data_IF_690438595153
#
_entry.id   IF_690438595153
#
_cell.length_a   1.000
_cell.length_b   1.000
_cell.length_c   1.000
_cell.angle_alpha   90.00
_cell.angle_beta   90.00
_cell.angle_gamma   90.00
#
_symmetry.space_group_name_H-M   'P 1'
#
loop_
_entity.id
_entity.type
_entity.pdbx_description
1 polymer ?
#
# COMPACT_ATOMS: atom_id res chain seq x y z
N UNK A 1 18.41 5.00 -22.52
CA UNK A 1 17.01 5.58 -21.24
C UNK A 1 16.99 6.76 -20.78
N UNK A 2 18.07 7.71 -21.49
CA UNK A 2 17.52 8.93 -21.43
C UNK A 2 17.15 9.52 -22.43
N UNK A 3 16.76 8.62 -24.21
CA UNK A 3 15.95 8.85 -25.09
C UNK A 3 14.35 8.65 -24.62
N UNK A 4 13.87 7.85 -23.98
CA UNK A 4 12.36 7.56 -23.71
C UNK A 4 11.74 8.83 -23.06
N UNK A 5 12.56 9.59 -22.15
CA UNK A 5 11.94 10.59 -21.34
C UNK A 5 11.93 11.99 -21.96
N UNK A 6 13.01 11.93 -22.80
CA UNK A 6 13.06 12.89 -23.82
C UNK A 6 11.82 13.29 -24.85
N UNK A 7 11.47 11.97 -25.91
CA UNK A 7 10.39 12.05 -26.32
C UNK A 7 9.35 12.00 -25.72
N UNK A 8 8.65 11.57 -24.70
CA UNK A 8 7.21 12.03 -24.31
C UNK A 8 7.51 13.11 -23.88
N UNK A 9 8.20 14.39 -23.31
CA UNK A 9 8.04 15.61 -22.92
C UNK A 9 7.85 16.41 -24.24
N UNK A 10 8.19 16.14 -25.30
CA UNK A 10 8.37 17.03 -26.74
C UNK A 10 7.12 16.38 -27.64
N UNK A 11 6.59 15.49 -27.67
CA UNK A 11 5.52 14.89 -28.28
C UNK A 11 4.09 15.66 -27.19
N UNK A 12 4.11 16.20 -25.92
CA UNK A 12 3.34 16.63 -24.87
C UNK A 12 2.86 17.73 -25.72
N UNK A 13 4.00 18.80 -25.76
CA UNK A 13 4.22 19.99 -26.59
C UNK A 13 3.71 20.46 -27.78
N UNK A 14 3.88 19.35 -28.61
CA UNK A 14 3.20 19.30 -29.84
C UNK A 14 1.32 18.76 -30.27
N UNK A 15 0.62 18.34 -28.99
CA UNK A 15 -0.34 18.12 -28.99
C UNK A 15 -1.87 19.14 -29.55
N UNK A 16 -1.17 20.34 -29.16
CA UNK A 16 -2.47 21.59 -29.85
C UNK A 16 -2.30 21.94 -30.83
N UNK A 17 -1.83 21.35 -31.91
CA UNK A 17 -2.17 20.75 -33.78
C UNK A 17 -2.14 19.43 -33.60
N UNK A 18 -2.55 18.85 -32.95
CA UNK A 18 -3.03 17.47 -33.70
C UNK A 18 -4.23 17.04 -33.73
N UNK A 19 -4.84 16.68 -34.56
CA UNK A 19 -5.69 16.28 -35.25
C UNK A 19 -7.08 15.59 -34.17
N UNK A 20 -7.97 15.13 -33.84
CA UNK A 20 -8.66 14.14 -32.70
C UNK A 20 -7.94 12.53 -32.81
N UNK A 21 -7.38 12.60 -34.49
CA UNK A 21 -7.39 10.82 -34.59
C UNK A 21 -6.02 10.56 -35.04
N UNK A 22 -5.21 11.50 -35.01
CA UNK A 22 -3.70 11.50 -34.57
C UNK A 22 -3.59 11.81 -32.74
N UNK A 23 -4.02 11.85 -31.87
CA UNK A 23 -3.90 12.00 -30.67
C UNK A 23 -4.98 10.44 -30.23
N UNK A 24 -5.29 10.20 -30.72
CA UNK A 24 -6.58 9.20 -30.56
C UNK A 24 -5.34 7.63 -31.18
N UNK A 25 -4.64 7.84 -32.05
CA UNK A 25 -3.49 6.56 -32.81
C UNK A 25 -2.29 6.61 -31.77
N UNK A 26 -1.77 7.80 -31.05
CA UNK A 26 -1.26 7.61 -29.99
C UNK A 26 -1.04 7.25 -28.59
N UNK A 27 -2.40 7.57 -28.38
CA UNK A 27 -3.30 6.81 -26.95
C UNK A 27 -3.14 5.34 -26.97
N UNK A 28 -3.80 5.19 -28.16
CA UNK A 28 -4.08 3.43 -28.57
C UNK A 28 -2.35 2.68 -28.18
N UNK A 29 -1.59 3.44 -29.16
CA UNK A 29 0.00 2.94 -28.94
C UNK A 29 0.59 3.16 -27.60
N UNK A 30 0.20 4.15 -26.83
CA UNK A 30 0.97 3.76 -25.79
C UNK A 30 0.19 3.11 -24.33
N UNK A 31 -1.12 2.68 -24.42
CA UNK A 31 -1.52 2.33 -24.35
C UNK A 31 -1.08 0.39 -24.80
N UNK A 32 -0.86 -0.06 -25.48
CA UNK A 32 -0.70 -1.18 -26.08
C UNK A 32 1.34 -1.33 -25.59
N UNK A 33 2.04 -0.41 -25.61
CA UNK A 33 3.12 -0.01 -25.35
C UNK A 33 2.92 -0.28 -23.75
N UNK A 34 2.24 0.49 -22.85
CA UNK A 34 2.19 -0.20 -21.12
C UNK A 34 1.53 -1.11 -20.96
N UNK A 35 0.60 -1.38 -22.00
CA UNK A 35 0.31 -2.72 -21.53
C UNK A 35 1.12 -3.98 -21.28
N UNK A 36 2.40 -3.90 -22.79
CA UNK A 36 3.11 -5.05 -22.99
C UNK A 36 4.39 -4.81 -21.49
N UNK A 37 5.14 -3.60 -21.45
CA UNK A 37 5.90 -3.33 -20.52
C UNK A 37 5.25 -3.64 -18.86
N UNK A 38 4.21 -3.42 -18.48
CA UNK A 38 3.57 -3.48 -17.04
C UNK A 38 3.22 -4.46 -16.85
N UNK A 39 2.31 -5.60 -17.45
CA UNK A 39 1.87 -7.18 -17.76
C UNK A 39 2.59 -7.75 -18.46
N UNK A 40 3.43 -7.87 -19.08
CA UNK A 40 4.14 -8.90 -19.65
C UNK A 40 5.83 -8.76 -19.46
N UNK A 41 6.56 -8.04 -19.91
CA UNK A 41 7.83 -7.63 -19.47
C UNK A 41 8.57 -7.32 -18.09
N UNK A 42 8.08 -6.53 -17.08
CA UNK A 42 8.41 -6.39 -15.89
C UNK A 42 8.19 -7.49 -15.23
N UNK A 43 6.78 -7.98 -15.20
CA UNK A 43 6.78 -9.15 -14.28
C UNK A 43 7.89 -10.72 -14.28
N UNK A 44 7.57 -11.03 -15.41
CA UNK A 44 8.98 -11.53 -15.78
C UNK A 44 10.40 -11.19 -15.48
N UNK A 45 10.54 -10.22 -15.79
CA UNK A 45 12.13 -9.70 -15.30
C UNK A 45 12.14 -9.81 -13.76
N UNK A 46 10.88 -9.58 -12.93
CA UNK A 46 11.13 -9.18 -11.24
C UNK A 46 11.10 -10.87 -11.24
N UNK A 47 10.18 -11.74 -11.84
CA UNK A 47 9.99 -13.01 -11.57
C UNK A 47 11.70 -13.65 -11.55
N UNK A 48 12.46 -13.17 -12.65
CA UNK A 48 13.79 -13.73 -12.84
C UNK A 48 14.69 -13.12 -11.69
N UNK A 49 14.82 -11.99 -11.73
CA UNK A 49 15.50 -11.49 -10.56
C UNK A 49 15.13 -11.87 -9.35
N UNK A 50 13.88 -12.61 -8.91
CA UNK A 50 13.88 -12.91 -7.30
C UNK A 50 14.28 -14.76 -7.38
N UNK A 51 13.94 -15.28 -8.62
CA UNK A 51 14.16 -16.72 -8.70
C UNK A 51 15.89 -17.06 -9.17
N UNK A 52 16.46 -15.83 -9.53
CA UNK A 52 18.17 -15.90 -9.37
C UNK A 52 18.70 -15.25 -8.49
N UNK A 53 17.96 -14.61 -7.14
CA UNK A 53 18.09 -13.92 -6.07
C UNK A 53 19.27 -13.04 -6.68
N UNK A 54 19.31 -12.16 -7.44
CA UNK A 54 19.98 -10.78 -8.26
C UNK A 54 20.68 -10.01 -7.26
N UNK A 55 19.77 -9.85 -6.62
CA UNK A 55 20.37 -8.83 -5.50
C UNK A 55 21.61 -9.11 -4.46
N UNK A 56 21.61 -10.88 -4.50
CA UNK A 56 22.99 -11.30 -3.40
C UNK A 56 24.22 -10.78 -4.50
N UNK A 57 23.87 -10.81 -5.53
CA UNK A 57 25.12 -10.75 -6.13
C UNK A 57 26.04 -9.07 -6.30
N UNK A 58 24.69 -8.15 -6.40
CA UNK A 58 25.27 -6.68 -5.83
C UNK A 58 25.43 -6.55 -4.13
N UNK A 59 25.73 -7.34 -3.17
CA UNK A 59 26.19 -7.28 -2.30
C UNK A 59 24.70 -6.59 -1.28
N UNK A 60 23.21 -6.51 -1.49
CA UNK A 60 21.86 -6.76 -0.85
C UNK A 60 22.03 -7.63 0.07
N UNK A 61 21.77 -7.28 1.46
CA UNK A 61 21.27 -8.75 2.36
C UNK A 61 19.86 -9.23 1.68
N UNK A 62 18.96 -8.41 1.56
CA UNK A 62 17.51 -8.78 1.36
C UNK A 62 16.80 -8.16 -0.44
N UNK A 63 15.87 -8.45 -0.51
CA UNK A 63 15.28 -8.19 -1.71
C UNK A 63 14.81 -6.76 -1.96
N UNK A 64 14.20 -6.15 -0.07
CA UNK A 64 13.71 -4.61 0.36
C UNK A 64 15.10 -3.74 0.15
N UNK A 65 16.23 -4.46 0.09
CA UNK A 65 17.77 -3.10 0.15
C UNK A 65 17.32 -3.16 -1.43
N UNK A 66 17.81 -3.89 -2.26
CA UNK A 66 17.77 -4.03 -3.90
C UNK A 66 16.71 -2.75 -4.50
N UNK A 67 15.31 -3.40 -3.62
CA UNK A 67 14.39 -2.89 -4.17
C UNK A 67 14.58 -0.76 -3.91
N UNK A 68 14.81 -0.71 -2.83
CA UNK A 68 15.04 1.05 -2.24
C UNK A 68 16.21 1.20 -2.27
N UNK A 69 17.15 0.91 -2.61
CA UNK A 69 18.51 0.85 -2.83
C UNK A 69 18.63 2.31 -4.53
N UNK A 70 19.15 3.68 -4.51
CA UNK A 70 19.13 4.49 -5.66
C UNK A 70 20.24 4.44 -6.53
N UNK A 71 21.06 3.29 -5.94
CA UNK A 71 22.30 3.19 -6.70
C UNK A 71 22.57 2.19 -8.30
N UNK A 72 23.26 2.57 -9.03
CA UNK A 72 23.01 2.00 -9.77
C UNK A 72 22.87 0.57 -10.04
N UNK A 73 22.82 -0.52 -8.90
CA UNK A 73 22.86 -2.11 -8.26
C UNK A 73 21.57 -2.17 -7.91
N UNK A 74 20.26 -1.37 -7.56
CA UNK A 74 19.42 -1.30 -7.07
C UNK A 74 18.44 -0.59 -8.21
N UNK A 75 16.99 -0.92 -8.00
CA UNK A 75 15.61 -0.90 -8.33
C UNK A 75 15.05 0.81 -8.56
N UNK A 76 15.98 1.79 -7.15
CA UNK A 76 15.16 3.20 -6.75
C UNK A 76 14.29 3.49 -6.81
N UNK A 77 13.54 2.30 -6.08
CA UNK A 77 11.77 3.06 -5.74
C UNK A 77 12.17 3.72 -4.58
N UNK A 78 12.10 5.08 -5.28
CA UNK A 78 11.99 6.23 -4.35
C UNK A 78 10.16 6.38 -3.80
N UNK A 79 9.62 6.37 -4.54
CA UNK A 79 8.48 7.35 -4.11
C UNK A 79 7.41 5.87 -4.33
N UNK A 80 6.30 6.53 -3.93
CA UNK A 80 4.80 5.53 -3.60
C UNK A 80 4.28 5.55 -5.14
N UNK A 81 4.91 5.91 -5.80
CA UNK A 81 4.24 5.13 -7.52
C UNK A 81 4.90 4.40 -7.53
N UNK A 82 6.13 4.50 -7.98
CA UNK A 82 7.41 3.34 -7.84
C UNK A 82 6.56 2.03 -7.24
N UNK A 83 7.27 2.26 -6.07
CA UNK A 83 6.07 1.71 -4.85
C UNK A 83 5.11 0.70 -5.22
N UNK A 84 3.88 1.59 -5.39
CA UNK A 84 2.78 0.78 -6.14
C UNK A 84 2.65 0.05 -7.25
N UNK A 85 3.70 0.66 -8.17
CA UNK A 85 4.56 -0.07 -9.33
C UNK A 85 4.81 -1.61 -9.54
N UNK A 86 5.53 -1.49 -8.46
CA UNK A 86 6.64 -2.69 -7.92
C UNK A 86 5.58 -3.97 -7.21
N UNK A 87 4.38 -3.41 -6.51
CA UNK A 87 3.82 -4.11 -5.83
C UNK A 87 2.32 -4.86 -6.70
N UNK A 88 2.30 -4.11 -8.22
CA UNK A 88 1.35 -4.80 -9.22
C UNK A 88 2.19 -5.67 -9.81
N UNK A 89 3.31 -6.13 -10.43
CA UNK A 89 4.22 -6.65 -10.85
C UNK A 89 5.02 -7.74 -10.25
N UNK A 90 4.75 -7.80 -8.77
CA UNK A 90 5.02 -8.91 -8.24
C UNK A 90 3.59 -9.37 -7.68
N UNK A 91 3.56 -11.18 -8.06
CA UNK A 91 2.85 -11.87 -7.58
C UNK A 91 3.06 -12.35 -5.92
N UNK A 92 2.42 -11.33 -5.19
CA UNK A 92 2.25 -11.39 -3.81
C UNK A 92 1.49 -12.31 -3.17
N UNK A 93 0.70 -12.59 -4.25
CA UNK A 93 -0.24 -13.60 -3.29
C UNK A 93 0.34 -15.13 -3.76
N UNK A 94 1.13 -15.11 -4.66
CA UNK A 94 2.03 -16.59 -4.65
C UNK A 94 3.01 -16.61 -4.15
N UNK A 95 4.28 -16.17 -5.06
CA UNK A 95 5.43 -16.96 -4.89
C UNK A 95 6.12 -15.62 -4.22
N UNK A 96 6.00 -14.43 -4.50
CA UNK A 96 7.22 -13.22 -4.27
C UNK A 96 6.70 -12.27 -2.61
N UNK A 97 5.67 -13.38 -1.54
CA UNK A 97 5.70 -12.71 -0.80
C UNK A 97 6.67 -11.97 0.42
N UNK A 98 7.18 -13.14 0.57
CA UNK A 98 8.50 -12.81 1.62
C UNK A 98 9.46 -11.27 0.80
N UNK A 99 9.74 -11.52 -0.08
CA UNK A 99 10.86 -10.33 -1.05
C UNK A 99 9.55 -9.29 -0.81
N UNK A 100 8.16 -8.93 -0.89
CA UNK A 100 7.23 -7.88 -0.61
C UNK A 100 6.99 -7.88 0.82
N UNK A 101 7.79 -8.98 1.90
CA UNK A 101 7.25 -8.50 3.11
C UNK A 101 8.86 -7.93 3.37
N UNK A 102 10.00 -7.78 2.55
CA UNK A 102 11.39 -7.38 2.91
C UNK A 102 11.44 -5.54 2.73
N UNK A 103 10.61 -5.51 1.43
CA UNK A 103 10.40 -3.81 0.74
C UNK A 103 9.54 -3.40 1.84
N UNK A 104 8.23 -3.88 2.22
CA UNK A 104 7.79 -3.38 3.59
C UNK A 104 8.40 -2.60 4.85
N UNK A 105 9.44 -3.65 5.07
CA UNK A 105 9.58 -3.42 6.29
C UNK A 105 10.51 -2.51 6.32
N UNK A 106 11.43 -2.08 4.70
CA UNK A 106 12.17 -1.09 4.61
C UNK A 106 11.62 0.38 4.26
N UNK A 107 10.15 0.26 3.76
CA UNK A 107 9.03 1.29 3.77
C UNK A 107 8.95 1.51 4.70
N UNK A 108 8.24 0.89 5.97
CA UNK A 108 7.42 1.54 6.99
C UNK A 108 8.78 2.25 7.71
N UNK A 109 10.08 1.98 7.29
CA UNK A 109 11.23 2.50 8.44
C UNK A 109 11.83 3.75 7.21
N UNK A 110 11.53 4.05 6.57
CA UNK A 110 11.88 5.22 4.97
C UNK A 110 10.57 6.14 5.53
N UNK A 111 9.31 5.87 5.22
CA UNK A 111 8.16 6.25 5.81
C UNK A 111 8.18 7.25 7.29
N UNK A 112 8.63 6.54 8.05
CA UNK A 112 8.96 7.37 9.51
C UNK A 112 9.98 8.54 9.59
N UNK A 113 10.88 7.90 8.51
CA UNK A 113 12.06 9.00 8.74
C UNK A 113 12.02 10.19 7.75
N UNK A 114 10.93 9.83 6.85
CA UNK A 114 10.57 11.39 6.05
C UNK A 114 9.65 12.29 7.39
N UNK A 115 8.87 11.68 8.09
CA UNK A 115 8.11 12.29 8.65
C UNK A 115 8.75 12.54 10.06
N UNK A 116 9.73 11.77 10.24
CA UNK A 116 10.52 12.63 11.14
C UNK A 116 11.21 14.01 10.82
N UNK A 117 12.06 13.39 9.25
CA UNK A 117 12.72 14.92 8.70
C UNK A 117 11.67 15.97 8.74
N UNK A 118 10.39 15.69 8.07
CA UNK A 118 9.92 16.84 7.99
C UNK A 118 8.53 17.13 8.91
N UNK A 119 8.64 16.96 10.20
CA UNK A 119 7.72 17.17 11.11
C UNK A 119 6.48 17.15 11.25
N UNK A 120 6.09 15.95 10.19
CA UNK A 120 4.66 15.94 10.08
C UNK A 120 4.84 14.33 10.72
N UNK A 121 2.96 14.49 11.04
CA UNK A 121 2.67 13.75 11.98
C UNK A 121 2.12 12.06 11.73
N UNK A 122 2.04 11.27 11.95
CA UNK A 122 2.42 9.38 10.87
C UNK A 122 0.95 9.33 10.68
N UNK A 123 -0.16 10.17 11.39
CA UNK A 123 -1.19 9.88 10.73
C UNK A 123 -1.16 10.66 9.30
N UNK A 124 -0.86 11.57 9.16
CA UNK A 124 -0.65 12.74 7.80
C UNK A 124 0.12 11.30 6.76
N UNK A 125 0.66 10.52 7.03
CA UNK A 125 1.50 9.62 5.90
C UNK A 125 0.09 9.06 5.30
N UNK A 126 0.71 8.82 3.69
CA UNK A 126 -0.52 8.04 2.56
C UNK A 126 -0.89 6.71 3.62
N UNK A 127 -1.79 6.14 3.16
CA UNK A 127 -2.36 4.62 3.79
C UNK A 127 -2.83 4.06 3.19
N UNK A 128 -2.67 4.27 1.85
CA UNK A 128 -3.02 3.27 1.23
C UNK A 128 -2.03 3.25 0.04
N UNK A 129 -2.11 2.38 -1.15
CA UNK A 129 -0.94 2.25 -2.61
C UNK A 129 -2.02 2.43 -3.81
N UNK A 130 -3.77 2.02 -3.42
CA UNK A 130 -4.52 2.32 -4.44
C UNK A 130 -4.04 3.80 -4.95
N UNK A 131 -4.60 3.63 -6.24
CA UNK A 131 -4.05 4.98 -7.25
C UNK A 131 -5.57 6.14 -6.91
N UNK A 132 -6.85 5.57 -6.40
CA UNK A 132 -8.10 6.09 -5.61
C UNK A 132 -7.79 6.21 -4.48
N UNK A 133 -7.28 7.66 -4.44
CA UNK A 133 -8.01 9.03 -4.20
C UNK A 133 -6.88 10.44 -4.78
N UNK A 134 -7.88 11.34 -4.97
CA UNK A 134 -7.91 12.72 -5.10
C UNK A 134 -6.30 13.51 -4.50
N UNK A 135 -5.54 14.39 -5.73
CA UNK A 135 -4.92 15.10 -5.75
C UNK A 135 -3.32 14.39 -4.63
N UNK A 136 -2.54 13.35 -5.91
CA UNK A 136 -1.59 13.70 -6.50
C UNK A 136 -1.46 14.69 -7.12
N UNK A 137 -1.63 15.92 -6.11
CA UNK A 137 -0.75 17.06 -7.05
C UNK A 137 0.28 15.89 -7.25
N UNK A 138 1.12 16.62 -8.75
CA UNK A 138 2.54 16.38 -9.12
C UNK A 138 3.85 16.24 -7.97
N UNK A 139 3.63 15.98 -6.81
CA UNK A 139 4.55 16.14 -6.16
C UNK A 139 5.76 14.88 -6.18
N UNK A 140 6.33 15.11 -7.87
CA UNK A 140 7.83 14.41 -7.52
C UNK A 140 8.61 14.54 -6.99
N UNK A 141 8.16 14.28 -5.32
CA UNK A 141 8.87 13.72 -4.16
C UNK A 141 9.25 12.59 -4.24
N UNK A 142 10.24 12.21 -4.49
CA UNK A 142 11.32 11.02 -4.49
C UNK A 142 11.56 10.82 -3.22
N UNK A 143 10.22 10.59 -2.21
CA UNK A 143 9.92 9.88 -1.20
C UNK A 143 8.72 9.24 -1.18
N UNK A 144 9.21 8.10 -0.33
CA UNK A 144 8.29 7.12 0.24
C UNK A 144 7.57 7.86 1.38
N UNK A 145 5.85 8.07 1.28
CA UNK A 145 5.47 8.54 2.35
C UNK A 145 4.53 7.19 2.51
N UNK A 146 4.09 6.36 1.96
CA UNK A 146 3.35 4.85 2.70
C UNK A 146 3.55 4.30 3.51
N UNK A 147 2.65 4.59 4.51
CA UNK A 147 2.64 3.66 5.93
C UNK A 147 1.96 2.10 5.77
N UNK A 148 2.20 1.38 6.06
CA UNK A 148 1.85 0.37 5.92
C UNK A 148 0.75 -0.30 7.21
N UNK A 149 -0.38 0.07 7.00
CA UNK A 149 -1.06 0.04 8.08
C UNK A 149 -1.18 -0.76 8.94
N UNK A 150 -0.75 -1.64 9.95
CA UNK A 150 -0.09 -2.36 10.93
C UNK A 150 -1.25 -3.26 11.46
N UNK A 151 -2.59 -2.46 11.89
CA UNK A 151 -4.21 -2.97 11.96
C UNK A 151 -5.07 -3.60 11.35
N UNK A 152 -5.08 -2.98 10.37
CA UNK A 152 -6.29 -3.25 9.41
C UNK A 152 -5.50 -3.87 7.73
N UNK A 153 -4.73 -3.43 6.91
CA UNK A 153 -4.16 -3.73 5.82
C UNK A 153 -3.25 -5.15 5.81
N UNK A 154 -3.52 -6.22 4.63
CA UNK A 154 -2.76 -6.86 4.40
C UNK A 154 -1.41 -6.47 4.08
N UNK A 155 -0.88 -5.70 3.70
CA UNK A 155 0.65 -5.47 4.14
C UNK A 155 0.54 -5.14 5.19
N UNK A 156 0.14 -4.55 6.40
CA UNK A 156 0.56 -4.07 7.93
C UNK A 156 0.07 -5.59 8.74
N UNK A 157 -0.69 -6.47 8.12
CA UNK A 157 -0.83 -7.82 8.78
C UNK A 157 0.38 -8.66 8.61
N UNK A 158 1.05 -8.30 7.46
CA UNK A 158 2.04 -9.30 6.66
C UNK A 158 3.25 -8.63 7.61
N UNK A 159 3.27 -7.61 7.80
CA UNK A 159 4.84 -7.02 8.68
C UNK A 159 4.20 -7.60 10.34
N UNK A 160 3.17 -7.49 10.67
CA UNK A 160 3.02 -7.78 12.20
C UNK A 160 2.99 -9.30 12.17
N UNK A 161 2.50 -10.04 11.47
CA UNK A 161 2.87 -11.50 11.46
C UNK A 161 4.09 -11.75 11.39
N UNK A 162 5.26 -11.40 10.54
CA UNK A 162 6.50 -11.31 10.49
C UNK A 162 7.20 -11.12 11.77
N UNK A 163 6.73 -10.28 12.77
CA UNK A 163 7.58 -10.19 13.73
C UNK A 163 6.43 -10.37 15.46
N UNK A 164 5.53 -11.22 14.74
CA UNK A 164 4.88 -11.68 16.15
C UNK A 164 4.39 -13.30 16.49
N UNK A 165 4.74 -13.82 14.96
CA UNK A 165 4.63 -15.48 14.95
C UNK A 165 5.22 -15.58 13.54
N UNK A 166 6.49 -16.15 13.38
CA UNK A 166 7.32 -16.01 12.52
C UNK A 166 7.23 -17.82 11.95
N UNK A 167 6.26 -18.78 12.34
CA UNK A 167 5.86 -19.98 11.92
C UNK A 167 4.58 -19.95 10.86
N UNK A 168 3.45 -18.90 11.59
CA UNK A 168 2.24 -18.52 10.81
C UNK A 168 2.47 -17.66 9.36
N UNK A 169 3.45 -16.70 9.70
CA UNK A 169 4.47 -15.99 9.08
C UNK A 169 4.90 -16.44 7.60
N UNK A 170 5.50 -17.99 7.76
CA UNK A 170 5.85 -18.52 6.90
C UNK A 170 4.95 -19.58 5.91
N UNK A 171 3.78 -20.04 6.71
CA UNK A 171 2.79 -20.48 6.07
C UNK A 171 1.98 -19.44 4.82
N UNK A 172 1.87 -18.70 5.91
CA UNK A 172 1.64 -17.13 4.69
C UNK A 172 1.96 -17.19 3.39
N UNK A 173 3.50 -16.87 3.71
CA UNK A 173 4.18 -16.45 2.16
C UNK A 173 4.47 -17.70 1.88
N UNK A 174 4.12 -18.74 1.80
CA UNK A 174 5.04 -20.19 1.39
C UNK A 174 2.82 -20.40 0.63
N UNK A 175 1.56 -19.47 0.86
CA UNK A 175 0.74 -19.81 0.28
C UNK A 175 0.34 -21.34 1.27
N UNK A 176 0.24 -21.58 2.34
CA UNK A 176 -0.10 -22.65 3.20
C UNK A 176 -1.14 -22.30 3.57
N UNK A 177 -1.41 -21.12 3.98
CA UNK A 177 -2.56 -20.32 4.99
C UNK A 177 -3.13 -18.97 4.13
N UNK A 178 -4.10 -18.61 4.54
CA UNK A 178 -4.66 -16.89 4.45
C UNK A 178 -4.45 -16.25 5.25
N UNK A 179 -4.03 -15.01 5.19
CA UNK A 179 -3.98 -13.81 6.34
C UNK A 179 -4.77 -13.81 6.96
N UNK A 180 -5.93 -14.40 6.54
CA UNK A 180 -7.53 -14.34 7.69
C UNK A 180 -7.37 -15.40 8.17
N UNK A 181 -6.96 -16.14 7.99
CA UNK A 181 -6.97 -17.64 8.99
C UNK A 181 -5.42 -17.66 10.06
N UNK A 182 -4.66 -16.49 9.86
CA UNK A 182 -3.17 -16.03 10.42
C UNK A 182 -3.95 -15.13 11.70
N UNK A 183 -4.60 -14.58 11.32
CA UNK A 183 -5.21 -13.22 11.93
C UNK A 183 -6.73 -13.87 12.35
N UNK A 184 -7.09 -15.20 13.09
CA UNK A 184 -8.79 -15.35 13.13
C UNK A 184 -9.58 -14.43 13.82
N UNK A 185 -10.48 -13.57 13.25
CA UNK A 185 -11.61 -12.51 13.69
C UNK A 185 -11.78 -13.06 15.16
N UNK A 186 -11.52 -12.43 16.35
CA UNK A 186 -12.26 -13.51 17.32
C UNK A 186 -13.77 -13.08 17.04
N UNK A 187 -14.54 -13.92 16.77
CA UNK A 187 -16.02 -14.10 17.31
C UNK A 187 -17.06 -12.81 17.94
N UNK A 188 -17.18 -11.59 17.40
CA UNK A 188 -17.55 -10.62 17.80
C UNK A 188 -18.36 -11.15 19.05
N UNK A 189 -18.27 -11.02 20.52
CA UNK A 189 -18.77 -11.29 21.73
C UNK A 189 -20.42 -10.84 21.27
N UNK A 190 -21.59 -11.88 21.07
CA UNK A 190 -22.98 -11.58 20.87
C UNK A 190 -23.12 -10.31 22.31
N UNK A 191 -23.26 -9.19 22.07
CA UNK A 191 -23.74 -8.46 23.11
C UNK A 191 -25.09 -8.58 23.25
N UNK A 192 -25.66 -8.96 24.18
CA UNK A 192 -27.10 -8.61 24.65
C UNK A 192 -27.96 -7.66 24.21
N UNK A 193 -29.08 -7.28 23.28
CA UNK A 193 -29.12 -5.59 23.40
C UNK A 193 -29.54 -4.98 24.83
N UNK A 194 -30.06 -5.42 25.93
CA UNK A 194 -29.56 -4.46 26.90
C UNK A 194 -28.51 -4.39 27.47
N UNK A 195 -27.16 -5.23 27.37
CA UNK A 195 -25.76 -4.95 27.72
C UNK A 195 -25.33 -3.93 26.82
N UNK A 196 -25.63 -3.86 25.62
CA UNK A 196 -25.42 -2.55 24.58
C UNK A 196 -25.66 -1.06 25.14
N UNK A 197 -27.50 -1.51 25.29
CA UNK A 197 -27.54 0.12 26.10
C UNK A 197 -26.93 0.56 27.13
N UNK A 198 -26.51 -0.50 28.12
CA UNK A 198 -25.77 -0.44 29.37
C UNK A 198 -24.98 0.25 28.89
N UNK A 199 -24.09 -0.39 27.64
CA UNK A 199 -22.40 0.25 27.79
C UNK A 199 -22.70 1.40 27.13
N UNK A 200 -23.74 1.85 26.00
CA UNK A 200 -23.63 2.73 25.39
C UNK A 200 -24.13 4.37 26.55
N UNK A 201 -25.11 4.11 27.12
CA UNK A 201 -25.23 4.86 28.53
C UNK A 201 -24.31 5.28 29.62
N UNK A 202 -23.38 4.50 29.80
CA UNK A 202 -22.18 4.99 30.26
C UNK A 202 -21.26 5.15 30.21
N UNK A 203 -21.05 5.30 28.27
CA UNK A 203 -20.47 5.88 27.73
C UNK A 203 -20.27 7.51 27.75
N UNK A 204 -21.93 7.96 27.88
CA UNK A 204 -22.45 9.70 27.82
C UNK A 204 -22.09 10.05 29.15
N UNK A 205 -22.33 11.54 28.54
CA UNK A 205 -21.77 12.24 29.60
C UNK A 205 -22.76 12.95 30.43
N UNK A 206 -22.57 12.79 31.83
CA UNK A 206 -23.93 13.16 32.64
C UNK A 206 -25.10 13.84 32.22
N UNK A 207 -24.70 15.19 31.72
CA UNK A 207 -26.10 16.03 30.83
C UNK A 207 -26.54 15.13 30.01
N UNK A 208 -25.91 14.58 28.84
CA UNK A 208 -26.43 13.16 28.24
C UNK A 208 -27.41 12.17 28.91
N UNK A 209 -26.97 11.51 29.54
CA UNK A 209 -27.47 10.39 30.40
C UNK A 209 -28.97 11.16 31.15
N UNK A 210 -28.82 12.60 31.97
CA UNK A 210 -29.89 12.82 32.10
C UNK A 210 -30.98 13.81 31.13
N UNK A 211 -30.75 13.71 30.00
CA UNK A 211 -31.91 14.09 28.93
C UNK A 211 -31.74 12.93 28.34
N UNK A 212 -31.11 11.97 28.25
CA UNK A 212 -31.94 10.36 27.89
C UNK A 212 -32.94 9.99 28.81
N UNK A 213 -33.13 9.95 30.04
CA UNK A 213 -33.66 9.95 31.02
C UNK A 213 -35.03 10.59 31.06
N UNK A 214 -34.99 11.61 30.85
CA UNK A 214 -36.36 12.21 31.08
C UNK A 214 -37.07 12.03 29.58
N UNK A 215 -36.61 11.96 28.71
CA UNK A 215 -36.64 11.46 27.31
C UNK A 215 -37.92 10.21 27.27
N UNK A 216 -37.00 9.25 28.24
CA UNK A 216 -37.77 8.29 28.24
C UNK A 216 -39.20 8.24 29.29
N UNK A 217 -38.91 9.09 29.93
CA UNK A 217 -40.17 9.26 30.83
C UNK A 217 -41.16 9.94 30.07
N UNK A 218 -40.90 11.33 29.58
CA UNK A 218 -41.93 11.92 28.55
C UNK A 218 -42.42 10.32 27.80
N UNK A 219 -41.63 9.57 27.10
CA UNK A 219 -42.55 8.33 26.52
C UNK A 219 -43.37 7.81 27.03
N UNK A 220 -43.09 7.35 28.30
CA UNK A 220 -44.12 6.68 29.26
C UNK A 220 -45.43 7.69 29.45
N UNK A 221 -45.34 8.67 29.31
CA UNK A 221 -46.74 9.64 29.73
C UNK A 221 -47.20 9.98 28.75
N UNK A 222 -46.94 9.40 27.21
CA UNK A 222 -47.68 9.27 26.08
C UNK A 222 -48.35 8.41 25.85
#
# INVERSE_FOLDING_TARGET
>A
MQDCVETINKDLIHAENKGLDDLHNQMNQSLMEAQHLVFEILPELIKQIIEQKLWQEKNHINFGEYALDASSNGLNVNNNNKLWLLKRIMDIYGQHAVEWSDVLTLVDGAARNYAKKNKIQMKALHRSLDYTDKAQTASTDDAITYLPSRTKSEDGQLLKLRHTDQEAYHKVTNGEMSLKEAFPKKPRKYIEPIEWVKTKFNSLSSSDRESFIAWIEQQKDS
#
